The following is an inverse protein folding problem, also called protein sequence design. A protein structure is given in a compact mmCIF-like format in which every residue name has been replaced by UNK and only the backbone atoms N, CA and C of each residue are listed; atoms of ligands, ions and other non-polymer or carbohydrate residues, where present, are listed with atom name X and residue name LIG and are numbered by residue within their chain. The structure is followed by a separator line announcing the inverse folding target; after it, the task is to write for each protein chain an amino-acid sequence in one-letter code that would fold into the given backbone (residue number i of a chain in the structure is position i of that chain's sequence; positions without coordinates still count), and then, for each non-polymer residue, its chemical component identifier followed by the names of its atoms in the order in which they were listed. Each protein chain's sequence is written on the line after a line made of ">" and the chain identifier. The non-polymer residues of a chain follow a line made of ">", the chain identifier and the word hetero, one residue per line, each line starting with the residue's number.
data_IF_697869677683
#
_entry.id   IF_697869677683
#
_cell.length_a   1.000
_cell.length_b   1.000
_cell.length_c   1.000
_cell.angle_alpha   90.00
_cell.angle_beta   90.00
_cell.angle_gamma   90.00
#
_symmetry.space_group_name_H-M   'P 1'
#
loop_
_entity.id
_entity.type
_entity.pdbx_description
1 polymer ?
#
# COMPACT_ATOMS: atom_id res chain seq x y z
N UNK A 1 -54.72 -24.17 -96.31
CA UNK A 1 -54.37 -22.95 -95.96
C UNK A 1 -53.17 -22.62 -95.49
N UNK A 2 -51.92 -23.27 -96.69
CA UNK A 2 -51.55 -21.73 -96.92
C UNK A 2 -50.96 -20.70 -96.36
N UNK A 3 -49.87 -20.43 -95.91
CA UNK A 3 -48.49 -20.01 -97.15
C UNK A 3 -47.63 -19.04 -96.57
N UNK A 4 -46.28 -19.23 -96.67
CA UNK A 4 -45.34 -18.31 -96.23
C UNK A 4 -45.16 -16.77 -96.83
N UNK A 5 -45.14 -15.59 -96.65
CA UNK A 5 -44.17 -14.72 -96.52
C UNK A 5 -43.33 -13.96 -95.36
N UNK A 6 -42.14 -13.99 -95.02
CA UNK A 6 -40.91 -13.52 -95.90
C UNK A 6 -41.03 -11.90 -95.55
N UNK A 7 -40.19 -10.57 -95.27
CA UNK A 7 -39.76 -9.16 -95.87
C UNK A 7 -39.33 -8.39 -94.98
N UNK A 8 -38.26 -7.82 -95.36
CA UNK A 8 -37.77 -6.47 -94.78
C UNK A 8 -37.03 -5.83 -93.41
N UNK A 9 -35.97 -5.59 -92.91
CA UNK A 9 -35.32 -4.60 -93.03
C UNK A 9 -36.26 -3.68 -92.35
N UNK A 10 -35.66 -2.71 -91.41
CA UNK A 10 -34.93 -1.30 -90.73
C UNK A 10 -34.07 -1.16 -90.02
N UNK A 11 -32.91 -1.00 -90.68
CA UNK A 11 -31.65 -0.29 -89.70
C UNK A 11 -32.13 1.06 -89.26
N UNK A 12 -32.47 0.99 -87.65
CA UNK A 12 -32.54 2.65 -87.47
C UNK A 12 -31.15 2.82 -86.28
N UNK A 13 -29.97 3.46 -86.69
CA UNK A 13 -29.16 4.15 -86.46
C UNK A 13 -29.36 5.22 -85.39
N UNK A 14 -29.72 4.68 -84.26
CA UNK A 14 -29.90 5.45 -83.06
C UNK A 14 -28.52 6.18 -82.20
N UNK A 15 -28.46 7.40 -82.52
CA UNK A 15 -26.72 7.79 -82.06
C UNK A 15 -27.32 8.05 -80.37
N UNK A 16 -27.19 7.37 -79.33
CA UNK A 16 -27.56 7.82 -77.71
C UNK A 16 -26.40 8.70 -77.37
N UNK A 17 -26.63 9.83 -77.46
CA UNK A 17 -25.57 11.18 -76.57
C UNK A 17 -25.26 10.15 -74.99
N UNK A 18 -23.94 9.77 -75.08
CA UNK A 18 -23.32 9.68 -73.52
C UNK A 18 -23.79 10.99 -72.76
N UNK A 19 -24.60 11.28 -71.98
CA UNK A 19 -24.39 12.68 -71.09
C UNK A 19 -23.72 12.00 -70.18
N UNK A 20 -21.94 12.39 -69.91
CA UNK A 20 -21.23 11.53 -68.69
C UNK A 20 -21.89 12.88 -68.00
N UNK A 21 -22.33 12.22 -66.53
CA UNK A 21 -22.60 13.16 -65.36
C UNK A 21 -21.22 13.44 -65.16
N UNK A 22 -20.69 14.43 -65.52
CA UNK A 22 -19.43 15.14 -64.41
C UNK A 22 -19.56 15.33 -62.84
N UNK A 23 -19.57 14.07 -62.07
CA UNK A 23 -18.99 14.08 -60.47
C UNK A 23 -18.13 15.38 -60.72
N UNK A 24 -18.38 16.68 -60.05
CA UNK A 24 -17.71 17.35 -59.29
C UNK A 24 -16.75 16.59 -58.38
N UNK A 25 -15.38 16.28 -59.16
CA UNK A 25 -14.30 15.85 -58.50
C UNK A 25 -13.90 16.62 -56.69
N UNK A 26 -13.73 15.91 -56.12
CA UNK A 26 -13.93 16.43 -54.65
C UNK A 26 -12.34 17.26 -54.95
N UNK A 27 -11.84 18.14 -54.27
CA UNK A 27 -10.78 18.91 -53.91
C UNK A 27 -9.53 17.83 -53.69
N UNK A 28 -8.24 17.62 -54.52
CA UNK A 28 -7.40 16.92 -54.28
C UNK A 28 -6.45 17.25 -53.04
N UNK A 29 -6.71 17.01 -52.02
CA UNK A 29 -5.71 17.48 -50.72
C UNK A 29 -4.40 17.18 -51.17
N UNK A 30 -3.58 17.66 -51.32
CA UNK A 30 -1.87 17.38 -51.65
C UNK A 30 -1.93 16.40 -50.56
N UNK A 31 -0.96 15.36 -50.98
CA UNK A 31 -0.67 14.02 -50.20
C UNK A 31 0.36 14.58 -49.16
N UNK A 32 1.35 15.75 -49.11
CA UNK A 32 2.00 16.28 -48.44
C UNK A 32 1.08 16.82 -46.75
N UNK A 33 -0.21 17.19 -46.94
CA UNK A 33 -0.94 17.46 -45.81
C UNK A 33 -1.36 16.20 -45.16
N UNK A 34 -1.31 14.94 -45.57
CA UNK A 34 -1.87 13.87 -44.47
C UNK A 34 -0.50 13.49 -43.77
N UNK A 35 -1.11 13.35 -42.14
CA UNK A 35 -0.26 13.52 -41.32
C UNK A 35 0.32 11.87 -41.66
N UNK A 36 1.87 11.63 -41.35
CA UNK A 36 2.14 9.80 -41.63
C UNK A 36 1.50 9.07 -40.51
N UNK A 37 1.26 7.77 -41.04
CA UNK A 37 0.83 6.52 -40.72
C UNK A 37 1.50 6.34 -39.83
N UNK A 38 0.74 6.08 -38.07
CA UNK A 38 2.06 5.68 -36.99
C UNK A 38 2.50 4.05 -37.17
N UNK A 39 3.62 3.45 -37.18
CA UNK A 39 4.24 2.61 -37.76
C UNK A 39 4.01 1.74 -36.01
N UNK A 40 3.68 0.44 -35.94
CA UNK A 40 3.81 -0.30 -34.70
C UNK A 40 5.05 -0.31 -34.15
N UNK A 41 6.13 0.42 -34.40
CA UNK A 41 7.43 0.62 -33.77
C UNK A 41 7.62 1.80 -32.93
N UNK A 42 6.38 2.77 -33.41
CA UNK A 42 5.81 4.30 -33.02
C UNK A 42 5.75 3.82 -31.04
N UNK A 43 4.81 2.31 -31.15
CA UNK A 43 4.37 1.92 -30.19
C UNK A 43 4.88 1.17 -28.85
N UNK A 44 6.55 0.86 -29.38
CA UNK A 44 7.12 0.09 -28.51
C UNK A 44 7.06 0.42 -26.98
N UNK A 45 7.49 1.54 -26.91
CA UNK A 45 7.62 2.33 -25.42
C UNK A 45 6.21 2.01 -24.59
N UNK A 46 5.28 2.49 -25.04
CA UNK A 46 3.86 2.83 -24.62
C UNK A 46 3.76 1.29 -24.46
N UNK A 47 4.22 0.14 -24.97
CA UNK A 47 4.03 -1.72 -24.95
C UNK A 47 4.67 -1.87 -23.80
N UNK A 48 5.83 -1.20 -23.92
CA UNK A 48 6.90 -1.99 -22.79
C UNK A 48 6.40 -1.29 -21.57
N UNK A 49 5.97 -0.17 -21.19
CA UNK A 49 5.69 0.06 -19.79
C UNK A 49 4.35 1.15 -20.16
N UNK A 50 3.61 -0.30 -20.58
CA UNK A 50 2.41 0.52 -20.46
C UNK A 50 1.91 0.59 -19.45
N UNK A 51 0.66 1.62 -18.80
CA UNK A 51 0.38 1.91 -17.29
C UNK A 51 -0.81 1.18 -17.10
N UNK A 52 -1.06 0.13 -18.26
CA UNK A 52 -2.39 -0.71 -18.21
C UNK A 52 -2.25 -2.14 -17.70
N UNK A 53 -0.58 -2.75 -17.37
CA UNK A 53 -0.45 -3.67 -17.38
C UNK A 53 -0.01 -3.81 -16.10
N UNK A 54 0.58 -2.40 -15.31
CA UNK A 54 1.33 -2.67 -14.40
C UNK A 54 0.19 -3.31 -12.91
N UNK A 55 0.34 -4.04 -12.76
CA UNK A 55 -0.51 -5.07 -11.21
C UNK A 55 0.29 -4.18 -10.20
N UNK A 56 -0.20 -3.05 -9.84
CA UNK A 56 0.13 -2.93 -8.59
C UNK A 56 -0.36 -3.80 -6.94
N UNK A 57 0.52 -4.99 -6.88
CA UNK A 57 0.62 -5.54 -5.57
C UNK A 57 0.32 -4.35 -4.55
N UNK A 58 -0.99 -4.73 -3.69
CA UNK A 58 -1.15 -3.81 -2.87
C UNK A 58 -0.17 -3.82 -1.64
N UNK A 59 -0.32 -5.83 -1.74
CA UNK A 59 0.59 -6.50 -0.65
C UNK A 59 1.94 -5.93 -0.51
N UNK A 60 2.59 -5.20 -1.25
CA UNK A 60 3.88 -5.38 -1.56
C UNK A 60 4.17 -3.79 -0.98
N UNK A 61 2.95 -2.86 -1.11
CA UNK A 61 3.11 -1.46 -0.82
C UNK A 61 2.88 -1.09 0.52
N UNK A 62 2.00 -1.94 0.98
CA UNK A 62 0.75 -1.92 1.90
C UNK A 62 1.02 -3.09 3.51
N UNK A 63 0.67 -2.50 4.48
CA UNK A 63 0.30 -3.46 5.40
C UNK A 63 -0.79 -3.38 5.86
N UNK A 64 -1.11 -4.08 6.61
CA UNK A 64 -2.40 -3.95 7.56
C UNK A 64 -1.99 -3.93 9.21
N UNK A 65 -2.77 -2.56 9.44
CA UNK A 65 -2.47 -1.68 11.11
C UNK A 65 -3.41 -2.29 11.98
N UNK A 66 -4.64 -2.54 11.86
CA UNK A 66 -5.93 -2.79 12.33
C UNK A 66 -7.04 -3.33 11.55
N UNK A 67 -7.84 -4.24 11.58
CA UNK A 67 -9.45 -4.25 11.67
C UNK A 67 -9.90 -4.18 13.03
N UNK A 68 -11.27 -3.32 12.11
CA UNK A 68 -12.52 -3.06 13.23
C UNK A 68 -13.69 -3.41 12.70
N UNK A 69 -14.71 -2.74 13.26
CA UNK A 69 -15.93 -2.88 13.15
C UNK A 69 -17.05 -1.73 13.68
N UNK A 70 -17.28 -0.99 12.85
CA UNK A 70 -17.77 0.32 13.04
C UNK A 70 -19.05 0.50 12.74
N UNK A 71 -20.35 0.38 13.51
CA UNK A 71 -21.76 0.60 13.10
C UNK A 71 -21.72 -1.06 12.36
N UNK A 72 -21.45 -1.89 13.07
CA UNK A 72 -21.43 -3.59 12.07
C UNK A 72 -20.65 -3.51 11.40
N UNK A 73 -20.15 -2.73 10.49
CA UNK A 73 -19.33 -2.79 9.32
C UNK A 73 -18.04 -2.64 9.66
N UNK A 74 -17.43 -3.79 8.94
CA UNK A 74 -16.13 -4.24 9.09
C UNK A 74 -15.15 -2.56 8.38
N UNK A 75 -13.93 -2.51 8.71
CA UNK A 75 -13.50 -1.67 8.54
C UNK A 75 -11.49 -1.86 8.72
N UNK A 76 -11.10 -1.56 7.84
CA UNK A 76 -9.28 -1.51 7.84
C UNK A 76 -8.66 -0.85 8.04
N UNK A 77 -7.45 -0.64 8.65
CA UNK A 77 -6.32 0.55 8.48
C UNK A 77 -5.36 -0.29 7.16
N UNK A 78 -4.75 0.15 6.37
CA UNK A 78 -3.07 -0.09 5.73
C UNK A 78 -1.88 1.02 6.01
N UNK A 79 -1.05 0.82 5.90
CA UNK A 79 0.13 1.25 6.45
C UNK A 79 1.01 1.68 5.32
N UNK A 80 1.61 2.39 4.83
CA UNK A 80 2.57 2.38 3.43
C UNK A 80 3.61 1.59 4.15
N UNK A 81 4.21 1.15 3.35
CA UNK A 81 5.65 0.64 4.15
C UNK A 81 6.85 1.52 3.91
N UNK A 82 6.44 2.35 2.56
CA UNK A 82 7.65 3.74 2.32
C UNK A 82 7.31 4.80 2.57
N UNK A 83 5.71 5.26 2.90
CA UNK A 83 6.04 6.77 2.97
C UNK A 83 5.39 6.73 4.48
N UNK A 84 4.88 5.57 4.98
CA UNK A 84 4.21 5.58 6.07
C UNK A 84 2.57 6.36 6.41
N UNK A 85 2.31 6.51 5.07
CA UNK A 85 0.95 7.18 5.02
C UNK A 85 -0.21 5.82 5.63
N UNK A 86 -1.16 5.93 6.36
CA UNK A 86 -1.95 5.30 6.57
C UNK A 86 -3.36 5.65 6.10
N UNK A 87 -4.03 4.66 5.31
CA UNK A 87 -5.15 5.08 4.73
C UNK A 87 -6.54 3.63 5.34
N UNK A 88 -7.82 4.31 5.58
CA UNK A 88 -8.70 3.26 5.91
C UNK A 88 -9.63 3.27 5.01
N UNK A 89 -9.99 1.78 4.99
CA UNK A 89 -10.73 0.81 3.24
C UNK A 89 -12.33 0.22 4.78
N UNK A 90 -12.91 0.54 4.04
CA UNK A 90 -14.12 0.55 3.93
C UNK A 90 -14.96 -0.59 2.96
N UNK A 91 -16.37 -0.61 3.54
CA UNK A 91 -17.11 -1.31 2.43
C UNK A 91 -17.64 -0.63 1.28
N UNK A 92 -17.13 0.66 1.69
CA UNK A 92 -17.25 1.97 0.49
C UNK A 92 -15.82 2.24 -0.15
N UNK A 93 -15.72 2.76 -1.72
CA UNK A 93 -14.49 3.12 -2.22
C UNK A 93 -13.71 4.39 -1.28
N UNK A 94 -12.71 4.30 -1.05
CA UNK A 94 -12.11 5.63 -0.68
C UNK A 94 -11.77 6.65 -1.81
N UNK A 95 -10.83 7.45 -1.60
CA UNK A 95 -9.96 8.44 -2.97
C UNK A 95 -9.43 7.52 -4.13
N UNK A 96 -8.84 6.87 -3.53
CA UNK A 96 -7.82 5.41 -4.39
C UNK A 96 -8.66 4.84 -5.37
N UNK A 97 -10.38 4.50 -5.34
CA UNK A 97 -11.21 3.74 -5.54
C UNK A 97 -10.89 2.34 -5.02
N UNK A 98 -10.40 2.24 -3.69
CA UNK A 98 -10.56 0.93 -2.94
C UNK A 98 -11.75 0.26 -1.86
N UNK A 99 -11.61 -0.79 -1.87
CA UNK A 99 -13.17 -1.49 -1.04
C UNK A 99 -12.45 -2.29 -0.46
N UNK A 100 -13.04 -2.42 0.89
CA UNK A 100 -12.90 -3.78 1.66
C UNK A 100 -14.37 -4.46 1.18
N UNK A 101 -13.73 -5.96 1.07
CA UNK A 101 -14.55 -7.26 -0.01
C UNK A 101 -14.93 -8.01 1.64
N UNK A 102 -13.69 -7.85 2.36
CA UNK A 102 -13.64 -9.10 3.63
C UNK A 102 -12.61 -9.08 4.44
N UNK A 103 -12.20 -9.76 5.69
CA UNK A 103 -11.38 -10.25 6.25
C UNK A 103 -11.87 -11.48 6.98
N UNK A 104 -10.82 -11.97 6.61
CA UNK A 104 -10.58 -13.61 6.76
C UNK A 104 -9.99 -13.83 8.94
N UNK A 105 -10.84 -13.79 9.84
CA UNK A 105 -10.95 -13.65 10.72
C UNK A 105 -9.71 -14.79 11.57
N UNK A 106 -8.57 -14.35 12.06
CA UNK A 106 -8.65 -15.79 12.25
C UNK A 106 -7.99 -15.52 14.25
N UNK A 107 -7.95 -16.29 14.81
CA UNK A 107 -7.10 -16.19 16.59
C UNK A 107 -5.75 -16.19 16.50
N UNK A 108 -5.07 -16.45 15.38
CA UNK A 108 -3.46 -15.94 15.41
C UNK A 108 -3.43 -15.20 14.13
N UNK A 109 -3.00 -13.58 15.10
CA UNK A 109 -2.86 -12.05 14.11
C UNK A 109 -2.03 -12.72 13.26
N UNK A 110 -1.05 -13.54 12.98
CA UNK A 110 0.19 -13.67 11.61
C UNK A 110 -0.97 -14.07 10.40
N UNK A 111 -2.20 -14.49 10.70
CA UNK A 111 -2.96 -15.12 9.76
C UNK A 111 -4.20 -14.19 8.92
N UNK A 112 -4.47 -13.05 10.00
CA UNK A 112 -5.62 -12.20 9.78
C UNK A 112 -5.67 -11.69 7.99
N UNK A 113 -6.29 -11.62 7.10
CA UNK A 113 -5.90 -10.96 5.77
C UNK A 113 -6.91 -9.85 5.61
N UNK A 114 -7.26 -9.27 4.99
CA UNK A 114 -7.70 -8.17 4.48
C UNK A 114 -7.84 -8.57 2.63
N UNK A 115 -9.07 -8.74 2.40
CA UNK A 115 -9.34 -8.84 0.96
C UNK A 115 -9.50 -7.27 0.50
N UNK A 116 -9.15 -6.83 -0.63
CA UNK A 116 -9.35 -5.41 -0.98
C UNK A 116 -9.52 -5.41 -2.39
N UNK A 117 -10.65 -4.61 -3.14
CA UNK A 117 -11.31 -4.92 -4.21
C UNK A 117 -10.83 -3.27 -4.75
N UNK A 118 -9.65 -3.06 -6.32
CA UNK A 118 -9.14 -2.15 -6.72
C UNK A 118 -9.76 -1.65 -7.76
N UNK A 119 -10.77 -0.62 -8.05
CA UNK A 119 -11.16 0.00 -9.49
C UNK A 119 -12.80 -0.80 -9.15
N UNK A 120 -13.30 -0.68 -8.89
CA UNK A 120 -14.74 -1.40 -8.99
C UNK A 120 -14.40 -3.02 -9.33
N UNK A 121 -14.32 -3.42 -8.60
CA UNK A 121 -13.94 -5.20 -8.59
C UNK A 121 -12.91 -5.94 -9.79
N UNK A 122 -12.29 -5.26 -10.62
CA UNK A 122 -11.28 -5.42 -11.41
C UNK A 122 -10.15 -6.36 -11.03
N UNK A 123 -9.66 -5.56 -9.40
CA UNK A 123 -8.31 -7.08 -8.96
C UNK A 123 -8.64 -6.84 -7.39
N UNK A 124 -8.52 -8.05 -7.15
CA UNK A 124 -8.42 -8.35 -5.53
C UNK A 124 -7.44 -8.53 -5.21
N UNK A 125 -6.89 -7.90 -4.38
CA UNK A 125 -5.41 -8.19 -3.82
C UNK A 125 -5.58 -8.65 -1.87
N UNK A 126 -4.92 -9.35 -1.45
CA UNK A 126 -4.74 -9.94 -0.48
C UNK A 126 -3.63 -9.14 0.89
N UNK A 127 -4.07 -8.46 2.07
CA UNK A 127 -3.07 -7.87 2.45
C UNK A 127 -2.87 -8.52 4.12
N UNK A 128 -1.88 -8.50 4.63
CA UNK A 128 -1.75 -9.08 6.09
C UNK A 128 -1.05 -7.82 6.96
N UNK A 129 -0.64 -8.46 8.25
CA UNK A 129 -0.34 -7.72 9.10
C UNK A 129 1.21 -7.85 9.21
N UNK A 130 2.05 -6.67 9.42
CA UNK A 130 3.71 -6.65 9.23
C UNK A 130 3.93 -7.74 10.19
N UNK A 131 4.90 -8.62 10.50
CA UNK A 131 5.91 -9.26 10.87
C UNK A 131 6.48 -8.24 12.20
N UNK A 132 7.03 -7.11 11.90
CA UNK A 132 7.46 -6.19 12.15
C UNK A 132 6.84 -5.44 13.48
N UNK A 133 5.58 -5.22 13.08
CA UNK A 133 3.86 -4.87 14.30
C UNK A 133 4.18 -5.96 15.09
N UNK A 134 4.11 -7.08 14.71
CA UNK A 134 4.11 -8.77 15.78
C UNK A 134 5.60 -9.00 16.64
N UNK A 135 6.35 -8.38 16.36
CA UNK A 135 7.72 -8.48 17.31
C UNK A 135 8.40 -6.99 17.26
N UNK A 136 7.85 -6.38 18.18
CA UNK A 136 8.59 -4.77 18.27
C UNK A 136 10.17 -5.46 18.70
N UNK A 137 11.15 -4.16 17.77
CA UNK A 137 12.21 -5.34 17.26
C UNK A 137 13.40 -4.55 18.80
N UNK A 138 14.13 -4.86 18.70
CA UNK A 138 15.30 -5.15 20.00
C UNK A 138 15.70 -3.80 20.46
N UNK A 139 15.20 -2.90 21.41
CA UNK A 139 15.83 -1.86 21.78
C UNK A 139 17.21 -1.49 21.36
N UNK A 140 18.03 -1.26 20.53
CA UNK A 140 19.38 -1.12 20.40
C UNK A 140 19.94 -0.51 21.85
N UNK A 141 20.99 -1.60 21.89
CA UNK A 141 21.72 -1.23 23.20
C UNK A 141 22.85 -0.61 22.58
N UNK A 142 23.37 0.28 23.50
CA UNK A 142 24.36 1.06 23.08
C UNK A 142 25.26 1.25 24.13
N UNK A 143 26.51 0.48 23.66
CA UNK A 143 27.71 0.58 24.82
C UNK A 143 28.84 1.59 24.88
N UNK A 144 29.11 2.09 26.04
CA UNK A 144 30.17 2.77 25.85
C UNK A 144 31.49 2.54 25.84
N UNK A 145 32.94 2.94 25.79
CA UNK A 145 34.52 2.56 24.84
C UNK A 145 34.62 1.51 26.12
N UNK A 146 34.21 1.76 27.47
CA UNK A 146 34.62 0.21 28.37
C UNK A 146 33.83 -0.62 28.64
N UNK A 147 32.26 -0.99 26.82
CA UNK A 147 31.51 -2.16 27.14
C UNK A 147 30.65 -2.12 28.10
N UNK A 148 30.65 -0.77 28.70
CA UNK A 148 28.98 -1.04 29.91
C UNK A 148 27.93 -0.94 29.01
N UNK A 149 26.70 -0.95 28.83
CA UNK A 149 25.61 -0.81 28.34
C UNK A 149 25.10 1.05 28.80
N UNK A 150 24.97 1.61 28.00
CA UNK A 150 24.13 2.95 28.01
C UNK A 150 22.82 2.70 28.57
N UNK A 151 22.75 3.47 29.32
CA UNK A 151 20.87 4.20 29.93
C UNK A 151 20.19 4.81 28.82
N UNK A 152 19.25 4.69 28.43
CA UNK A 152 18.79 5.46 27.45
C UNK A 152 18.62 6.92 28.13
N UNK A 153 18.65 7.95 26.83
CA UNK A 153 18.33 9.19 27.43
C UNK A 153 17.04 9.53 28.12
N UNK A 154 15.98 8.84 27.47
CA UNK A 154 14.72 8.65 28.75
C UNK A 154 14.57 8.29 30.10
N UNK A 155 15.38 7.43 29.92
CA UNK A 155 15.59 7.02 31.69
C UNK A 155 16.69 7.58 32.36
N UNK A 156 17.95 8.87 31.74
CA UNK A 156 18.41 9.46 32.25
C UNK A 156 17.85 10.94 32.94
N UNK A 157 16.36 11.20 31.75
CA UNK A 157 16.11 12.07 32.03
C UNK A 157 14.80 12.05 33.58
N UNK A 158 14.63 10.52 33.41
CA UNK A 158 13.33 10.30 34.19
C UNK A 158 14.23 10.13 35.79
N UNK A 159 15.70 9.64 35.84
CA UNK A 159 16.97 9.76 37.29
C UNK A 159 17.07 11.15 38.02
N UNK A 160 17.00 11.98 36.43
CA UNK A 160 17.17 13.63 37.34
C UNK A 160 15.86 14.09 37.71
N UNK A 161 14.43 13.62 37.06
CA UNK A 161 13.30 14.43 37.79
C UNK A 161 12.94 13.67 39.20
N UNK A 162 13.50 12.51 39.91
CA UNK A 162 13.62 12.44 40.75
C UNK A 162 14.08 13.23 41.85
N UNK A 163 13.03 13.64 43.31
CA UNK A 163 13.46 14.27 43.99
C UNK A 163 14.32 13.86 45.11
N UNK A 164 14.93 14.24 46.80
CA UNK A 164 15.71 13.62 47.27
C UNK A 164 15.41 12.33 47.94
N UNK A 165 13.68 12.67 48.34
CA UNK A 165 12.81 11.42 49.01
C UNK A 165 12.82 10.56 48.52
N UNK A 166 12.30 10.46 47.00
CA UNK A 166 12.25 9.76 45.70
C UNK A 166 13.59 9.08 45.24
N UNK A 167 14.93 9.98 45.43
CA UNK A 167 15.73 9.03 45.38
C UNK A 167 16.60 8.39 46.48
N UNK A 168 15.84 8.41 47.73
CA UNK A 168 16.47 8.12 48.57
C UNK A 168 15.20 6.75 48.68
N UNK A 169 14.22 6.29 48.38
CA UNK A 169 13.55 5.26 48.27
C UNK A 169 14.25 4.10 46.89
N UNK A 170 14.66 4.78 45.64
CA UNK A 170 15.32 4.57 44.78
C UNK A 170 16.93 3.57 45.00
N UNK A 171 17.66 4.24 45.95
CA UNK A 171 18.24 3.67 46.08
C UNK A 171 18.46 2.75 47.53
N UNK A 172 17.73 2.77 48.19
CA UNK A 172 17.24 1.68 48.58
C UNK A 172 16.93 0.32 48.18
N UNK A 173 16.19 0.35 47.53
CA UNK A 173 15.56 -0.41 46.10
C UNK A 173 16.79 -0.98 45.46
N UNK A 174 17.36 -0.34 45.01
CA UNK A 174 18.54 -0.70 43.81
C UNK A 174 19.41 -1.77 44.73
N UNK A 175 20.15 -1.18 45.47
CA UNK A 175 20.68 -2.34 46.91
C UNK A 175 19.84 -3.27 46.94
N UNK A 176 18.72 -3.24 47.57
CA UNK A 176 18.32 -4.73 47.74
C UNK A 176 18.01 -5.55 46.25
N UNK A 177 18.00 -4.78 45.22
CA UNK A 177 17.63 -5.96 44.04
C UNK A 177 19.12 -6.27 43.69
N UNK A 178 20.29 -5.68 43.54
CA UNK A 178 21.49 -5.93 43.70
C UNK A 178 22.56 -7.08 44.66
N UNK A 179 21.39 -6.58 45.79
CA UNK A 179 22.18 -7.74 46.74
C UNK A 179 21.12 -8.83 46.09
N UNK A 180 19.96 -9.41 45.89
CA UNK A 180 19.39 -10.49 45.62
C UNK A 180 20.06 -10.92 44.26
N UNK A 181 19.94 -9.81 43.18
CA UNK A 181 20.37 -10.07 41.63
C UNK A 181 22.21 -9.69 41.34
N UNK A 182 23.21 -10.24 41.58
CA UNK A 182 24.35 -9.73 41.28
C UNK A 182 24.61 -9.19 40.23
N UNK A 183 24.61 -10.17 38.93
CA UNK A 183 24.99 -10.39 37.86
C UNK A 183 24.06 -9.28 36.90
N UNK A 184 22.90 -8.95 37.86
CA UNK A 184 22.07 -7.60 37.39
C UNK A 184 22.71 -6.15 36.70
N UNK A 185 23.71 -6.03 38.01
CA UNK A 185 24.08 -4.60 38.62
C UNK A 185 24.97 -4.56 36.88
N UNK A 186 25.57 -5.33 36.24
CA UNK A 186 26.60 -5.18 35.08
C UNK A 186 25.31 -4.99 33.94
N UNK A 187 24.36 -6.13 33.31
CA UNK A 187 23.73 -5.93 32.49
C UNK A 187 22.68 -5.28 32.44
N UNK A 188 22.72 -5.34 30.85
CA UNK A 188 21.80 -4.05 30.28
C UNK A 188 20.25 -4.30 30.96
N UNK A 189 20.11 -5.47 30.72
CA UNK A 189 18.41 -5.96 31.31
C UNK A 189 18.09 -5.40 32.84
N UNK A 190 18.91 -4.69 33.33
CA UNK A 190 18.68 -3.69 34.38
C UNK A 190 17.64 -2.48 34.32
N UNK A 191 18.14 -1.98 32.48
CA UNK A 191 17.60 -1.04 32.43
C UNK A 191 15.78 -0.97 32.35
N UNK A 192 14.74 -1.74 31.71
CA UNK A 192 13.50 -1.86 31.96
C UNK A 192 13.14 -2.13 33.44
N UNK A 193 13.92 -2.81 33.98
CA UNK A 193 13.48 -3.01 35.28
C UNK A 193 13.67 -1.73 36.45
N UNK A 194 14.71 -0.92 36.32
CA UNK A 194 14.95 0.65 36.92
C UNK A 194 14.20 1.42 35.76
N UNK A 195 13.60 1.40 35.13
CA UNK A 195 12.61 2.27 34.12
C UNK A 195 11.59 1.86 34.76
N UNK A 196 11.03 0.81 35.24
CA UNK A 196 9.34 0.49 36.12
C UNK A 196 9.84 0.80 37.23
N UNK A 197 10.94 0.75 38.48
CA UNK A 197 10.97 1.30 38.99
C UNK A 197 10.58 2.81 39.98
N UNK A 198 11.43 4.00 38.65
CA UNK A 198 11.50 4.58 38.51
C UNK A 198 10.06 5.40 38.47
N UNK A 199 8.97 4.74 37.15
CA UNK A 199 7.56 5.00 36.68
C UNK A 199 6.90 4.68 38.35
N UNK A 200 7.12 3.65 39.41
CA UNK A 200 6.20 3.81 40.58
C UNK A 200 6.67 4.98 41.37
N UNK A 201 7.93 4.98 41.79
CA UNK A 201 7.81 5.91 42.72
C UNK A 201 7.73 7.01 42.12
N UNK A 202 7.60 7.76 41.17
CA UNK A 202 6.51 8.89 40.41
C UNK A 202 5.60 8.82 40.88
N UNK A 203 4.82 8.01 40.39
CA UNK A 203 3.74 7.69 40.89
C UNK A 203 2.94 7.37 42.00
N UNK A 204 4.46 7.71 43.31
CA UNK A 204 4.07 7.29 45.03
C UNK A 204 3.65 6.31 45.14
N UNK A 205 4.17 4.91 44.23
CA UNK A 205 3.81 3.45 44.80
C UNK A 205 5.42 3.09 44.72
N UNK A 206 5.08 1.89 45.95
CA UNK A 206 6.33 1.03 45.99
C UNK A 206 7.21 0.31 44.74
N UNK A 207 8.23 0.40 44.47
CA UNK A 207 8.89 -0.84 43.13
C UNK A 207 8.61 -2.40 43.85
N UNK A 208 8.26 -2.71 42.64
CA UNK A 208 8.44 -4.26 42.81
C UNK A 208 9.92 -4.87 42.61
N UNK A 209 9.56 -5.72 43.69
CA UNK A 209 11.11 -6.67 43.67
C UNK A 209 11.15 -7.64 42.77
N UNK A 210 12.59 -8.29 42.44
CA UNK A 210 12.55 -8.81 41.39
C UNK A 210 13.72 -9.95 42.34
#
# INVERSE_FOLDING_TARGET
>A
MNSRPAIFLLSMAGLFSQGAAQNPSAPEIPLNCLPVPLSPENFSEVKTNSPFTRVLSLSDLYFLTGVAQIDGKPVATLKNRKTEKTVLISDTPNEQGWKLVGVDENTDITKITATISIGDGAELTTVQFSESQLKPAPKKIIYDKWGRAVPSQKLIDKFRSLNREQMGVYQAWRARMVKKNPEMDKSHKRFPIIEKAMDAILAGQKPKEF
#
